data_IF_329310413175
#
_entry.id   IF_329310413175
#
_cell.length_a   1.000
_cell.length_b   1.000
_cell.length_c   1.000
_cell.angle_alpha   90.00
_cell.angle_beta   90.00
_cell.angle_gamma   90.00
#
_symmetry.space_group_name_H-M   'P 1'
#
loop_
_entity.id
_entity.type
_entity.pdbx_description
1 polymer ?
#
# COMPACT_ATOMS: atom_id res chain seq x y z
N UNK A 1 -11.78 1.93 -3.28
CA UNK A 1 -10.06 1.46 -3.13
C UNK A 1 -9.43 2.30 -4.22
N UNK A 2 -8.57 3.33 -4.31
CA UNK A 2 -8.12 4.51 -4.94
C UNK A 2 -6.41 4.28 -4.80
N UNK A 3 -5.66 4.01 -6.19
CA UNK A 3 -4.44 4.30 -6.59
C UNK A 3 -3.94 5.85 -5.85
N UNK A 4 -3.10 6.12 -5.06
CA UNK A 4 -2.63 7.24 -4.41
C UNK A 4 -1.00 7.24 -4.68
N UNK A 5 -0.88 8.81 -5.27
CA UNK A 5 1.03 8.08 -5.52
C UNK A 5 1.75 8.44 -3.87
N UNK A 6 2.99 8.44 -3.95
CA UNK A 6 3.28 8.55 -2.26
C UNK A 6 3.53 9.76 -2.41
N UNK A 7 3.38 10.50 -3.02
CA UNK A 7 3.85 12.13 -2.69
C UNK A 7 2.64 12.94 -2.11
N UNK A 8 1.61 11.68 -2.52
CA UNK A 8 0.16 12.53 -1.77
C UNK A 8 -0.73 12.10 -0.94
N UNK A 9 0.44 10.85 -0.16
CA UNK A 9 -0.05 9.81 1.23
C UNK A 9 -0.13 10.69 2.57
N UNK A 10 -1.22 10.66 2.98
CA UNK A 10 -1.57 11.30 4.25
C UNK A 10 -1.58 10.45 5.65
N UNK A 11 -1.30 10.70 6.39
CA UNK A 11 -1.42 10.15 7.98
C UNK A 11 -2.64 10.16 8.18
N UNK A 12 -3.06 8.82 8.56
CA UNK A 12 -4.57 8.30 8.57
C UNK A 12 -5.11 7.87 7.85
N UNK A 13 -4.67 7.40 6.16
CA UNK A 13 -4.93 6.82 5.36
C UNK A 13 -4.99 5.18 5.54
N UNK A 14 -5.71 4.59 5.31
CA UNK A 14 -5.84 2.76 5.77
C UNK A 14 -5.57 2.42 4.15
N UNK A 15 -4.69 1.11 4.27
CA UNK A 15 -4.31 0.55 3.21
C UNK A 15 -4.92 -0.54 2.42
N UNK A 16 -5.80 -0.59 1.49
CA UNK A 16 -6.10 -1.28 0.65
C UNK A 16 -5.91 -2.96 0.52
N UNK A 17 -4.35 -2.70 0.08
CA UNK A 17 -4.11 -4.05 0.03
C UNK A 17 -2.46 -3.89 0.29
N UNK A 18 -1.84 -5.38 1.26
CA UNK A 18 -0.69 -5.59 1.38
C UNK A 18 0.38 -4.95 0.42
N UNK A 19 1.20 -3.93 1.15
CA UNK A 19 2.93 -4.12 0.69
C UNK A 19 3.97 -5.00 0.64
N UNK A 20 4.46 -5.32 -0.17
CA UNK A 20 5.77 -6.03 -0.39
C UNK A 20 6.66 -5.35 -0.46
N UNK A 21 8.10 -5.78 -0.56
CA UNK A 21 9.31 -4.98 -1.24
C UNK A 21 9.66 -6.03 -2.97
N UNK A 22 10.45 -5.87 -3.11
CA UNK A 22 11.20 -6.84 -4.49
C UNK A 22 11.27 -8.04 -4.37
N UNK A 23 11.55 -8.31 -2.88
CA UNK A 23 11.71 -9.57 -2.46
C UNK A 23 10.79 -10.37 -2.20
N UNK A 24 9.46 -10.38 -2.16
CA UNK A 24 8.38 -10.72 -1.44
C UNK A 24 8.17 -10.52 -0.63
N UNK A 25 8.86 -9.64 0.81
CA UNK A 25 8.70 -10.04 2.02
C UNK A 25 7.13 -8.82 2.18
N UNK A 26 6.43 -8.82 3.22
CA UNK A 26 5.84 -8.26 3.46
C UNK A 26 5.85 -6.99 4.42
N UNK A 27 5.68 -6.19 3.71
CA UNK A 27 6.27 -4.72 4.71
C UNK A 27 5.15 -4.21 5.82
N UNK A 28 3.99 -4.09 5.09
CA UNK A 28 2.80 -3.34 5.69
C UNK A 28 1.78 -4.39 5.41
N UNK A 29 1.04 -4.34 6.10
CA UNK A 29 -0.30 -5.67 6.31
C UNK A 29 -1.47 -4.55 5.49
N UNK A 30 -2.85 -5.04 4.91
CA UNK A 30 -3.63 -4.40 4.09
C UNK A 30 -4.52 -4.24 5.62
N UNK A 31 -5.32 -2.85 5.18
CA UNK A 31 -6.18 -2.34 6.41
C UNK A 31 -4.87 -1.52 7.55
N UNK A 32 -3.73 -1.35 7.11
CA UNK A 32 -2.58 -0.50 8.17
C UNK A 32 -2.95 0.85 8.21
N UNK A 33 -3.03 1.30 8.74
CA UNK A 33 -3.67 2.60 9.19
C UNK A 33 -2.02 3.85 9.28
N UNK A 34 -2.02 4.42 7.81
CA UNK A 34 -0.90 5.05 7.66
C UNK A 34 -0.50 6.12 8.77
N UNK A 35 0.83 6.21 8.78
CA UNK A 35 1.15 7.20 10.21
C UNK A 35 2.54 8.14 9.38
N UNK A 36 2.85 9.30 9.75
CA UNK A 36 4.00 9.76 9.34
C UNK A 36 5.30 8.80 8.88
N UNK A 37 5.26 8.44 10.07
CA UNK A 37 6.70 7.14 9.77
C UNK A 37 6.77 6.18 8.66
N UNK A 38 5.12 5.73 8.94
CA UNK A 38 5.08 4.42 7.99
C UNK A 38 5.15 5.46 6.07
N UNK A 39 4.65 6.40 5.82
CA UNK A 39 4.39 7.22 4.69
C UNK A 39 6.47 7.71 4.40
N UNK A 40 7.00 7.44 4.98
CA UNK A 40 8.74 7.97 4.76
C UNK A 40 9.52 6.73 4.85
N UNK A 41 8.93 5.35 5.19
CA UNK A 41 9.54 4.28 5.01
C UNK A 41 9.01 3.97 3.60
N UNK A 42 7.74 3.98 2.93
CA UNK A 42 6.83 3.93 2.18
C UNK A 42 7.50 4.79 0.84
N UNK A 43 7.87 5.51 0.76
CA UNK A 43 9.02 6.55 -0.13
C UNK A 43 10.45 6.11 -0.04
N UNK A 44 10.80 5.63 1.46
CA UNK A 44 12.33 4.78 1.30
C UNK A 44 12.19 3.39 0.03
N UNK A 45 11.12 3.02 0.49
CA UNK A 45 11.45 1.81 -0.51
C UNK A 45 11.26 1.75 -2.07
N UNK A 46 11.12 2.84 -2.41
CA UNK A 46 10.94 3.30 -3.98
C UNK A 46 9.39 3.24 -4.34
N UNK A 47 8.54 3.16 -3.80
CA UNK A 47 7.07 2.62 -4.23
C UNK A 47 6.92 4.08 -5.22
N UNK A 48 6.00 3.77 -6.07
CA UNK A 48 5.56 4.91 -7.05
C UNK A 48 4.26 5.34 -6.36
N UNK A 49 3.03 4.31 -5.65
CA UNK A 49 2.01 4.79 -4.95
C UNK A 49 1.65 3.62 -4.75
N UNK A 50 0.29 3.30 -3.86
CA UNK A 50 -0.15 2.44 -3.16
C UNK A 50 -1.77 2.44 -3.34
N UNK A 51 -2.42 1.49 -2.79
CA UNK A 51 -3.81 1.47 -2.84
C UNK A 51 -4.67 1.99 -2.02
N UNK A 52 -4.95 2.73 -1.77
CA UNK A 52 -5.78 3.19 -0.65
C UNK A 52 -6.88 2.93 -0.60
N UNK A 53 -7.79 2.59 0.77
CA UNK A 53 -9.14 2.46 1.36
C UNK A 53 -10.27 3.98 1.14
N UNK A 54 -10.91 4.16 0.68
CA UNK A 54 -12.10 5.28 0.74
C UNK A 54 -12.14 5.69 2.15
N UNK A 55 -12.18 6.72 3.00
CA UNK A 55 -13.13 6.81 4.25
C UNK A 55 -14.45 5.65 4.47
N UNK A 56 -14.55 5.16 5.11
CA UNK A 56 -15.51 4.31 5.68
C UNK A 56 -15.89 3.08 4.72
N UNK A 57 -14.93 2.49 3.50
CA UNK A 57 -14.84 1.34 2.48
C UNK A 57 -14.71 0.33 3.28
N UNK A 58 -15.23 -0.97 2.93
CA UNK A 58 -14.79 -1.77 3.36
C UNK A 58 -13.70 -2.65 2.92
N UNK A 59 -12.35 -3.28 3.49
CA UNK A 59 -11.59 -3.88 3.50
C UNK A 59 -12.03 -5.02 2.76
N UNK A 60 -11.22 -4.86 1.02
CA UNK A 60 -11.87 -5.76 0.01
C UNK A 60 -11.12 -7.35 0.48
N UNK A 61 -11.47 -8.50 0.01
CA UNK A 61 -11.33 -10.27 0.39
C UNK A 61 -9.86 -9.92 -0.58
N UNK A 62 -8.84 -10.73 0.23
CA UNK A 62 -7.53 -11.29 -0.44
C UNK A 62 -8.12 -12.22 -1.72
N UNK A 63 -7.62 -11.80 -2.95
CA UNK A 63 -7.30 -12.73 -3.73
C UNK A 63 -6.24 -13.32 -3.87
N UNK A 64 -6.13 -14.61 -4.91
CA UNK A 64 -4.79 -14.61 -5.00
C UNK A 64 -3.38 -13.79 -5.75
N UNK A 65 -4.28 -13.13 -6.83
CA UNK A 65 -3.75 -12.22 -7.68
C UNK A 65 -3.20 -10.83 -6.55
N UNK A 66 -4.07 -10.65 -5.91
CA UNK A 66 -4.15 -9.87 -4.77
C UNK A 66 -2.33 -9.85 -4.19
N UNK A 67 -2.40 -11.36 -3.82
CA UNK A 67 -1.43 -11.74 -2.89
C UNK A 67 -0.24 -11.67 -3.56
N UNK A 68 0.00 -12.12 -5.17
CA UNK A 68 0.78 -12.00 -6.05
C UNK A 68 1.25 -10.83 -6.46
N UNK A 69 0.98 -9.68 -6.98
CA UNK A 69 1.14 -9.20 -7.89
C UNK A 69 0.91 -7.53 -6.97
N UNK A 70 0.19 -7.10 -6.87
CA UNK A 70 -0.79 -5.59 -6.93
C UNK A 70 0.38 -4.74 -6.34
N UNK A 71 0.84 -5.13 -4.70
CA UNK A 71 1.51 -3.91 -4.35
C UNK A 71 2.94 -3.81 -4.88
N UNK A 72 3.35 -5.16 -5.14
CA UNK A 72 4.76 -5.27 -5.83
C UNK A 72 4.71 -4.37 -7.02
N UNK A 73 4.03 -4.92 -7.99
CA UNK A 73 4.00 -3.72 -9.40
C UNK A 73 4.19 -2.53 -9.37
N UNK A 74 3.26 -1.72 -8.09
CA UNK A 74 3.58 -0.47 -8.05
C UNK A 74 4.78 -0.43 -7.56
N UNK A 75 6.22 -1.03 -6.83
CA UNK A 75 7.44 -0.64 -6.69
C UNK A 75 7.86 -0.60 -8.38
N UNK A 76 8.88 -0.16 -8.16
CA UNK A 76 9.82 0.40 -9.64
C UNK A 76 9.47 0.44 -10.95
N UNK A 77 9.34 1.20 -11.40
CA UNK A 77 9.33 1.14 -12.49
C UNK A 77 9.72 1.14 -13.68
#
# INVERSE_FOLDING_TARGET
MQFVKTADLKPGMRLAKPIYNKMGVLLYERDTLLTMQGINSIENFGLIGIFILEPAEPVPPLSREDLEFEQFQTIYD
#
